data_IF_684362422957
#
_entry.id   IF_684362422957
#
_cell.length_a   1.000
_cell.length_b   1.000
_cell.length_c   1.000
_cell.angle_alpha   90.00
_cell.angle_beta   90.00
_cell.angle_gamma   90.00
#
_symmetry.space_group_name_H-M   'P 1'
#
loop_
_entity.id
_entity.type
_entity.pdbx_description
1 polymer ?
#
# COMPACT_ATOMS: atom_id res chain seq x y z
N UNK A 1 -30.46 14.29 10.64
CA UNK A 1 -30.01 14.42 9.71
C UNK A 1 -28.50 14.64 10.27
N UNK A 2 -27.97 15.92 11.44
CA UNK A 2 -27.21 16.19 11.98
C UNK A 2 -26.43 14.67 13.04
N UNK A 3 -27.06 14.11 13.65
CA UNK A 3 -27.05 13.18 14.80
C UNK A 3 -26.29 12.18 13.72
N UNK A 4 -26.45 11.87 12.62
CA UNK A 4 -26.00 10.81 11.49
C UNK A 4 -24.69 11.36 11.17
N UNK A 5 -24.64 12.83 10.81
CA UNK A 5 -23.21 13.40 9.77
C UNK A 5 -21.84 12.88 11.29
N UNK A 6 -22.91 13.35 12.82
CA UNK A 6 -22.23 13.63 14.02
C UNK A 6 -21.06 11.94 14.08
N UNK A 7 -22.09 11.09 13.65
CA UNK A 7 -21.44 9.26 14.54
C UNK A 7 -20.96 9.16 13.36
N UNK A 8 -20.99 9.12 11.66
CA UNK A 8 -19.96 9.36 10.67
C UNK A 8 -18.95 9.73 11.09
N UNK A 9 -19.02 11.01 11.15
CA UNK A 9 -17.51 11.52 11.27
C UNK A 9 -16.49 11.09 12.58
N UNK A 10 -17.12 10.67 13.44
CA UNK A 10 -16.76 9.93 15.06
C UNK A 10 -16.13 8.79 14.48
N UNK A 11 -16.90 7.61 13.78
CA UNK A 11 -16.65 6.33 13.18
C UNK A 11 -15.04 6.71 12.15
N UNK A 12 -15.21 7.65 11.55
CA UNK A 12 -14.08 7.62 10.66
C UNK A 12 -12.67 8.19 11.41
N UNK A 13 -12.82 8.98 12.06
CA UNK A 13 -11.95 9.61 13.03
C UNK A 13 -11.26 8.37 14.05
N UNK A 14 -11.43 7.64 14.43
CA UNK A 14 -11.94 6.74 15.06
C UNK A 14 -11.52 5.48 14.43
N UNK A 15 -11.70 5.22 13.19
CA UNK A 15 -10.72 3.86 11.94
C UNK A 15 -8.98 4.20 11.33
N UNK A 16 -9.33 6.43 11.66
CA UNK A 16 -8.38 6.81 11.38
C UNK A 16 -7.04 6.72 12.39
N UNK A 17 -7.33 7.21 13.85
CA UNK A 17 -6.67 6.96 14.79
C UNK A 17 -6.17 5.63 14.84
N UNK A 18 -7.21 4.63 15.20
CA UNK A 18 -6.54 3.09 14.70
C UNK A 18 -5.77 2.72 14.01
N UNK A 19 -5.96 3.56 12.46
CA UNK A 19 -4.61 3.23 11.45
C UNK A 19 -3.53 3.59 11.93
N UNK A 20 -3.46 4.58 12.66
CA UNK A 20 -2.41 5.80 12.65
C UNK A 20 -1.32 4.47 13.96
N UNK A 21 -2.00 4.62 14.90
CA UNK A 21 -2.06 4.22 16.73
C UNK A 21 -1.23 2.70 16.36
N UNK A 22 -1.62 1.86 15.30
CA UNK A 22 -1.90 0.21 15.68
C UNK A 22 -1.76 -0.34 14.57
N UNK A 23 -0.41 -0.95 14.48
CA UNK A 23 0.06 -1.61 13.23
C UNK A 23 -0.47 -2.58 13.01
N UNK A 24 -1.00 -3.26 13.94
CA UNK A 24 -2.54 -4.49 13.97
C UNK A 24 -3.39 -3.60 13.03
N UNK A 25 -3.64 -2.90 13.48
CA UNK A 25 -5.20 -2.08 12.29
C UNK A 25 -4.46 -1.34 11.16
N UNK A 26 -3.71 -2.11 10.40
CA UNK A 26 -2.84 -1.64 9.23
C UNK A 26 -3.45 -3.25 8.86
N UNK A 27 -4.24 -3.43 8.14
CA UNK A 27 -4.18 -4.54 6.78
C UNK A 27 -5.70 -4.37 6.24
N UNK A 28 -5.63 -5.67 5.27
CA UNK A 28 -7.39 -5.61 4.40
C UNK A 28 -8.26 -6.39 5.42
N UNK A 29 -8.19 -6.43 6.17
CA UNK A 29 -9.59 -6.98 7.31
C UNK A 29 -9.82 -5.76 8.21
N UNK A 30 -9.21 -4.81 8.40
CA UNK A 30 -9.49 -3.52 8.97
C UNK A 30 -10.05 -2.18 8.08
N UNK A 31 -8.58 -2.15 6.89
CA UNK A 31 -8.91 -1.44 5.91
C UNK A 31 -8.91 -1.94 4.24
N UNK A 32 -9.77 -2.59 3.69
CA UNK A 32 -9.83 -3.60 2.43
C UNK A 32 -9.65 -2.63 1.73
N UNK A 33 -9.97 -1.02 1.19
CA UNK A 33 -9.40 -0.75 -0.20
C UNK A 33 -8.92 0.96 0.26
N UNK A 34 -7.60 1.01 -0.32
CA UNK A 34 -6.66 2.24 0.38
C UNK A 34 -7.30 3.45 -0.26
N UNK A 35 -7.93 3.38 -1.78
CA UNK A 35 -8.84 4.28 -2.16
C UNK A 35 -10.03 5.06 -1.80
N UNK A 36 -11.06 3.66 -0.98
CA UNK A 36 -12.55 4.14 -0.13
C UNK A 36 -11.54 4.90 1.09
N UNK A 37 -10.39 4.12 1.52
CA UNK A 37 -9.60 4.83 3.03
C UNK A 37 -9.56 6.48 2.68
N UNK A 38 -9.05 6.89 1.62
CA UNK A 38 -8.38 8.08 0.96
C UNK A 38 -9.42 9.02 1.58
N UNK A 39 -10.41 8.63 0.34
CA UNK A 39 -12.34 9.11 1.05
C UNK A 39 -12.65 8.89 1.89
N UNK A 40 -12.51 8.57 2.91
CA UNK A 40 -12.95 8.42 4.53
C UNK A 40 -11.66 9.42 5.15
N UNK A 41 -10.46 9.67 4.76
CA UNK A 41 -9.33 10.39 5.47
C UNK A 41 -9.74 12.32 4.82
N UNK A 42 -10.68 12.41 3.92
CA UNK A 42 -10.87 13.33 3.02
C UNK A 42 -12.33 13.77 3.49
N UNK A 43 -13.05 12.97 4.22
CA UNK A 43 -14.61 13.19 4.96
C UNK A 43 -14.17 13.66 6.44
N UNK A 44 -13.05 13.41 7.25
CA UNK A 44 -12.94 13.87 8.22
C UNK A 44 -12.12 15.22 8.39
N UNK A 45 -12.76 15.94 9.34
CA UNK A 45 -12.38 17.40 9.71
C UNK A 45 -11.42 17.55 10.59
N UNK A 46 -11.10 16.44 11.22
CA UNK A 46 -9.40 16.03 12.42
C UNK A 46 -8.37 16.10 11.64
N UNK A 47 -8.48 15.33 10.59
CA UNK A 47 -7.11 14.90 9.69
C UNK A 47 -6.77 15.59 8.38
N UNK A 48 -5.21 16.14 8.27
CA UNK A 48 -5.03 16.17 6.85
C UNK A 48 -4.58 15.28 6.27
N UNK A 49 -4.34 14.57 4.88
CA UNK A 49 -3.72 13.51 3.92
C UNK A 49 -2.17 13.65 4.60
N UNK A 50 -1.48 14.76 4.64
CA UNK A 50 -0.21 14.79 4.87
C UNK A 50 0.21 14.48 6.55
N UNK A 51 -0.44 14.13 7.48
CA UNK A 51 -0.46 13.47 8.77
C UNK A 51 -0.53 11.72 8.73
N UNK A 52 -1.39 11.51 8.12
CA UNK A 52 -1.26 10.51 7.83
C UNK A 52 -0.73 9.69 6.45
N UNK A 53 -0.09 10.41 5.79
CA UNK A 53 0.49 9.93 4.48
C UNK A 53 1.55 8.66 4.37
N UNK A 54 2.66 8.95 5.63
CA UNK A 54 2.88 7.54 6.05
C UNK A 54 2.68 6.34 6.19
N UNK A 55 2.08 6.26 7.19
CA UNK A 55 1.15 4.96 7.23
C UNK A 55 0.30 4.44 5.92
N UNK A 56 -0.30 5.43 5.12
CA UNK A 56 -0.71 5.00 3.65
C UNK A 56 0.73 4.19 2.97
N UNK A 57 1.37 4.92 2.80
CA UNK A 57 2.17 4.21 1.90
C UNK A 57 3.08 3.02 2.81
N UNK A 58 3.12 3.03 3.81
CA UNK A 58 4.05 2.11 4.84
C UNK A 58 3.14 0.53 4.24
N UNK A 59 1.78 0.89 4.40
CA UNK A 59 0.55 0.00 4.21
C UNK A 59 0.28 -0.71 2.64
N UNK A 60 0.05 0.42 1.66
CA UNK A 60 0.18 0.34 0.46
C UNK A 60 1.66 -0.36 0.13
N UNK A 61 2.77 -0.04 0.56
CA UNK A 61 4.06 -1.20 0.16
C UNK A 61 4.20 -2.53 0.70
N UNK A 62 3.37 -2.48 1.83
CA UNK A 62 2.92 -4.34 2.44
C UNK A 62 1.90 -4.77 1.67
N UNK A 63 1.34 -4.22 0.74
CA UNK A 63 0.14 -4.97 0.42
C UNK A 63 1.24 -5.23 -1.12
N UNK A 64 1.98 -4.18 -1.59
CA UNK A 64 2.48 -4.77 -2.81
C UNK A 64 3.51 -5.89 -2.51
N UNK A 65 4.41 -5.93 -1.53
CA UNK A 65 5.40 -7.51 -1.16
C UNK A 65 4.68 -8.69 -2.10
N UNK A 66 3.43 -8.87 -1.62
CA UNK A 66 2.68 -10.35 -1.77
C UNK A 66 2.41 -10.23 -3.13
N UNK A 67 2.05 -8.80 -4.04
CA UNK A 67 2.55 -9.36 -5.79
C UNK A 67 3.59 -9.14 -6.15
N UNK A 68 4.52 -8.53 -5.94
CA UNK A 68 6.06 -8.79 -5.84
C UNK A 68 7.10 -10.36 -5.58
N UNK A 69 6.63 -10.61 -4.49
CA UNK A 69 6.89 -12.09 -4.53
C UNK A 69 6.35 -12.89 -4.83
N UNK A 70 5.01 -13.22 -5.31
CA UNK A 70 4.30 -13.72 -6.03
C UNK A 70 4.52 -13.69 -7.75
N UNK A 71 5.10 -12.51 -8.61
CA UNK A 71 5.99 -12.87 -9.62
C UNK A 71 7.31 -13.06 -9.70
N UNK A 72 8.14 -13.31 -8.21
CA UNK A 72 9.50 -14.01 -8.24
C UNK A 72 10.56 -12.78 -9.51
N UNK A 73 10.44 -11.36 -9.19
CA UNK A 73 10.85 -10.62 -10.04
C UNK A 73 12.40 -10.63 -9.56
N UNK A 74 12.21 -11.29 -7.86
CA UNK A 74 13.38 -10.92 -7.22
C UNK A 74 14.24 -12.01 -6.57
N UNK A 75 15.18 -12.71 -5.98
CA UNK A 75 15.56 -13.95 -5.76
C UNK A 75 14.76 -13.63 -4.61
N UNK A 76 16.17 -12.82 -3.64
CA UNK A 76 15.21 -12.14 -2.40
C UNK A 76 15.26 -11.11 -2.00
N UNK A 77 14.08 -10.99 -1.46
CA UNK A 77 13.35 -9.42 -0.96
C UNK A 77 14.23 -8.59 0.20
N UNK A 78 15.09 -9.40 0.88
CA UNK A 78 16.05 -9.09 1.84
C UNK A 78 17.43 -8.28 1.20
N UNK A 79 17.62 -9.09 -0.20
CA UNK A 79 19.28 -9.16 -1.10
C UNK A 79 18.87 -8.30 -2.07
N UNK A 80 17.99 -6.96 -2.31
CA UNK A 80 17.35 -6.11 -3.63
C UNK A 80 18.51 -5.46 -3.74
N UNK A 81 18.98 -5.77 -5.03
CA UNK A 81 20.01 -4.73 -5.73
C UNK A 81 19.62 -3.55 -6.56
N UNK A 82 20.24 -2.42 -7.24
CA UNK A 82 19.73 -1.61 -7.82
C UNK A 82 19.10 -1.81 -9.24
N UNK A 83 19.43 -2.97 -9.88
CA UNK A 83 18.81 -3.26 -10.84
C UNK A 83 17.63 -4.10 -11.04
N UNK A 84 17.71 -4.57 -9.73
CA UNK A 84 16.11 -5.38 -9.52
C UNK A 84 15.02 -4.52 -9.05
N UNK A 85 15.17 -2.69 -9.21
CA UNK A 85 13.90 -2.03 -8.90
C UNK A 85 12.87 -2.01 -9.95
N UNK A 86 13.93 -1.90 -11.29
CA UNK A 86 13.23 -2.00 -13.06
C UNK A 86 11.95 -3.11 -12.93
N UNK A 87 12.27 -4.43 -12.38
CA UNK A 87 11.22 -5.75 -12.24
C UNK A 87 10.55 -5.56 -11.22
N UNK A 88 11.01 -5.08 -10.13
CA UNK A 88 9.82 -4.71 -8.91
C UNK A 88 9.00 -3.91 -9.34
N UNK A 89 9.39 -2.63 -10.31
CA UNK A 89 8.05 -1.56 -10.49
C UNK A 89 7.62 -2.14 -11.66
N UNK A 90 7.93 -2.80 -12.63
CA UNK A 90 7.28 -3.47 -13.68
C UNK A 90 6.05 -4.61 -12.97
N UNK A 91 6.22 -5.27 -12.32
CA UNK A 91 5.96 -6.36 -11.36
C UNK A 91 4.58 -5.65 -10.65
N UNK A 92 4.27 -4.12 -9.94
CA UNK A 92 3.77 -3.72 -9.72
C UNK A 92 2.86 -1.81 -10.29
N UNK A 93 3.32 -2.46 -10.99
CA UNK A 93 2.70 -1.38 -12.66
C UNK A 93 1.38 -0.81 -12.20
N UNK A 94 0.40 -1.86 -12.11
CA UNK A 94 -1.36 -1.50 -12.09
C UNK A 94 -1.11 -1.15 -10.90
N UNK A 95 -1.06 -1.36 -9.69
CA UNK A 95 -1.25 -0.60 -8.68
C UNK A 95 -0.69 0.43 -8.25
N UNK A 96 0.40 0.88 -8.81
CA UNK A 96 1.20 1.76 -8.82
C UNK A 96 0.07 2.82 -9.73
N UNK A 97 -0.04 2.81 -10.92
CA UNK A 97 -0.79 3.46 -11.10
C UNK A 97 -2.62 3.75 -10.58
N UNK A 98 -2.68 2.68 -10.22
CA UNK A 98 -4.19 2.70 -8.95
C UNK A 98 -3.83 3.78 -7.64
N UNK A 99 -2.61 3.07 -7.51
CA UNK A 99 -2.63 4.43 -6.31
C UNK A 99 -2.28 5.75 -5.93
N UNK A 100 -1.57 6.26 -7.27
CA UNK A 100 -1.69 7.97 -7.89
C UNK A 100 -3.03 8.00 -8.29
N UNK A 101 -3.80 7.52 -9.04
CA UNK A 101 -5.08 7.60 -9.19
C UNK A 101 -5.77 8.08 -8.44
N UNK A 102 -5.64 7.28 -7.22
CA UNK A 102 -6.61 7.37 -5.97
C UNK A 102 -6.23 8.68 -5.54
N UNK A 103 -4.66 9.47 -5.19
CA UNK A 103 -4.34 9.96 -4.70
C UNK A 103 -4.45 11.73 -5.20
N UNK A 104 -4.59 11.82 -6.85
CA UNK A 104 -4.89 12.58 -7.24
C UNK A 104 -6.64 12.85 -7.40
N UNK A 105 -7.14 11.77 -7.91
CA UNK A 105 -8.55 11.77 -7.64
C UNK A 105 -8.94 12.82 -6.02
N UNK A 106 -8.54 12.20 -4.74
CA UNK A 106 -8.70 12.65 -3.40
C UNK A 106 -7.96 13.82 -3.22
N UNK A 107 -6.78 14.73 -3.90
CA UNK A 107 -6.54 15.98 -4.10
C UNK A 107 -7.73 16.66 -4.88
N UNK A 108 -7.90 16.27 -6.23
CA UNK A 108 -8.49 17.11 -6.92
C UNK A 108 -10.14 17.26 -6.66
N UNK A 109 -10.65 16.54 -6.33
CA UNK A 109 -12.14 16.45 -5.88
C UNK A 109 -12.04 16.91 -4.23
N UNK A 110 -11.44 16.83 -3.23
CA UNK A 110 -11.48 16.75 -2.11
C UNK A 110 -10.46 17.78 -0.79
N UNK A 111 -9.43 16.84 -1.53
CA UNK A 111 -8.75 18.08 -0.57
C UNK A 111 -8.03 19.30 -1.01
N UNK A 112 -8.75 19.32 -2.12
CA UNK A 112 -8.33 21.22 -3.03
C UNK A 112 -9.48 22.20 -2.77
N UNK A 113 -10.57 22.21 -1.51
CA UNK A 113 -11.47 22.66 -1.25
C UNK A 113 -12.30 22.97 -2.68
N UNK A 114 -12.67 21.69 -3.05
CA UNK A 114 -13.55 21.34 -4.01
C UNK A 114 -15.22 21.11 -3.56
N UNK A 115 -15.37 20.57 -2.44
CA UNK A 115 -16.11 20.17 -1.96
C UNK A 115 -17.08 21.24 -1.42
N UNK A 116 -16.96 22.20 -1.30
CA UNK A 116 -17.75 23.58 -1.03
C UNK A 116 -18.63 23.70 -2.64
N UNK A 117 -17.89 24.18 -3.56
CA UNK A 117 -18.37 23.91 -5.05
C UNK A 117 -18.86 22.29 -5.45
N UNK A 118 -18.82 21.29 -5.23
CA UNK A 118 -19.47 19.73 -5.29
C UNK A 118 -20.89 20.30 -4.83
N UNK A 119 -21.07 20.05 -3.45
CA UNK A 119 -21.74 20.67 -2.59
C UNK A 119 -22.81 21.25 -3.26
N UNK A 120 -22.22 22.77 -3.37
CA UNK A 120 -23.50 23.72 -4.49
C UNK A 120 -23.62 23.14 -5.45
N UNK A 121 -23.02 22.07 -6.42
CA UNK A 121 -23.83 21.88 -7.35
C UNK A 121 -23.82 20.71 -7.48
N UNK A 122 -24.39 19.91 -6.21
CA UNK A 122 -25.17 18.90 -6.52
C UNK A 122 -24.24 17.49 -6.83
N UNK A 123 -22.89 17.41 -6.53
CA UNK A 123 -21.72 17.04 -6.92
C UNK A 123 -21.31 16.76 -8.40
N UNK A 124 -21.69 17.56 -9.02
CA UNK A 124 -21.10 17.93 -10.72
C UNK A 124 -19.96 18.63 -10.11
N UNK A 125 -18.36 17.97 -10.80
CA UNK A 125 -17.72 19.23 -11.24
C UNK A 125 -17.16 19.82 -11.82
N UNK A 126 -16.45 21.38 -11.98
CA UNK A 126 -16.85 22.20 -13.32
C UNK A 126 -15.95 21.71 -13.70
N UNK A 127 -16.53 21.71 -14.70
CA UNK A 127 -15.49 21.57 -16.44
C UNK A 127 -14.41 21.64 -16.62
N UNK A 128 -13.83 22.64 -15.89
CA UNK A 128 -12.52 22.60 -15.95
C UNK A 128 -10.80 21.82 -15.19
N UNK A 129 -12.31 21.54 -14.26
CA UNK A 129 -11.62 20.48 -12.91
C UNK A 129 -11.55 19.21 -13.94
N UNK A 130 -12.75 18.94 -14.43
CA UNK A 130 -12.54 17.43 -15.02
C UNK A 130 -11.46 17.91 -16.25
N UNK A 131 -11.33 18.74 -16.73
CA UNK A 131 -10.60 18.86 -17.94
C UNK A 131 -8.92 18.42 -17.15
N UNK A 132 -8.37 19.22 -16.58
CA UNK A 132 -7.72 18.88 -15.67
C UNK A 132 -7.56 17.75 -15.39
N UNK A 133 -8.43 16.93 -14.57
CA UNK A 133 -8.05 15.83 -13.79
C UNK A 133 -7.61 14.72 -15.26
N UNK A 134 -8.87 14.98 -16.61
CA UNK A 134 -8.60 13.83 -17.23
C UNK A 134 -6.67 14.05 -18.26
N UNK A 135 -6.30 15.29 -18.14
CA UNK A 135 -5.18 15.24 -18.45
C UNK A 135 -3.92 14.69 -17.38
N UNK A 136 -4.42 14.66 -16.27
CA UNK A 136 -3.88 14.10 -14.83
C UNK A 136 -3.41 12.21 -15.25
N UNK A 137 -4.52 11.67 -15.73
CA UNK A 137 -4.97 10.44 -15.94
C UNK A 137 -3.55 10.58 -17.30
N UNK A 138 -3.80 11.00 -18.02
CA UNK A 138 -2.78 10.97 -19.11
C UNK A 138 -1.20 10.73 -18.74
N UNK A 139 -1.18 11.41 -18.37
CA UNK A 139 0.34 11.73 -17.14
C UNK A 139 0.76 10.66 -16.17
N UNK A 140 -0.61 10.18 -15.54
CA UNK A 140 -0.43 8.41 -14.49
C UNK A 140 -0.27 7.40 -15.44
N UNK A 141 -0.89 7.35 -16.29
CA UNK A 141 -0.46 6.15 -17.06
C UNK A 141 1.07 6.04 -18.03
N UNK A 142 1.69 7.33 -18.22
CA UNK A 142 2.59 7.24 -18.83
C UNK A 142 3.82 7.10 -17.58
N UNK A 143 3.63 7.23 -16.42
CA UNK A 143 4.42 6.87 -15.37
C UNK A 143 5.23 5.41 -15.27
N UNK A 144 6.64 5.18 -15.42
CA UNK A 144 7.25 3.87 -15.97
C UNK A 144 8.20 3.57 -15.42
N UNK A 145 8.45 5.05 -14.29
CA UNK A 145 10.04 4.63 -13.54
C UNK A 145 9.79 5.31 -12.49
N UNK A 146 10.04 4.61 -11.37
CA UNK A 146 10.56 4.50 -9.80
C UNK A 146 10.06 6.04 -9.70
N UNK A 147 11.42 6.81 -10.03
CA UNK A 147 11.60 8.08 -9.59
C UNK A 147 10.20 8.95 -9.91
N UNK A 148 9.28 8.83 -10.92
CA UNK A 148 8.22 9.48 -11.56
C UNK A 148 6.88 8.99 -10.63
N UNK A 149 6.92 7.94 -10.41
CA UNK A 149 6.10 7.42 -8.73
C UNK A 149 5.79 7.83 -7.62
N UNK A 150 7.70 7.51 -7.13
CA UNK A 150 7.57 8.68 -5.45
C UNK A 150 7.27 10.14 -5.74
N UNK A 151 7.55 10.51 -6.96
CA UNK A 151 6.74 11.88 -7.00
C UNK A 151 5.56 12.21 -6.72
N UNK A 152 5.25 11.48 -7.63
CA UNK A 152 3.32 11.50 -7.78
C UNK A 152 2.60 10.96 -6.29
N UNK A 153 3.39 10.05 -5.93
CA UNK A 153 2.91 9.82 -4.59
C UNK A 153 3.47 10.69 -3.27
N UNK A 154 4.07 11.69 -3.53
CA UNK A 154 4.36 12.33 -2.56
C UNK A 154 5.61 12.18 -1.58
N UNK A 155 6.56 11.50 -1.47
CA UNK A 155 7.77 10.64 -1.34
C UNK A 155 9.07 11.10 -1.51
N UNK A 156 9.17 12.06 -2.47
CA UNK A 156 9.85 12.61 -2.64
C UNK A 156 11.38 13.32 -1.57
N UNK A 157 10.39 13.07 -0.53
CA UNK A 157 11.43 14.26 0.71
C UNK A 157 11.74 12.68 1.41
N UNK A 158 11.47 11.77 1.28
CA UNK A 158 11.64 10.65 1.78
C UNK A 158 12.39 9.41 1.65
N UNK A 159 12.57 9.38 0.44
CA UNK A 159 12.77 8.31 -0.97
C UNK A 159 13.77 8.94 -1.87
N UNK A 160 15.09 9.63 -1.60
CA UNK A 160 15.91 10.41 -2.30
C UNK A 160 16.75 9.98 -3.65
N UNK A 161 17.32 8.30 -3.03
CA UNK A 161 17.88 7.67 -3.68
C UNK A 161 17.76 6.32 -4.21
N UNK A 162 18.18 5.42 -5.39
CA UNK A 162 17.58 3.82 -5.31
C UNK A 162 17.94 2.87 -3.79
N UNK A 163 19.03 3.22 -3.08
CA UNK A 163 19.22 3.04 -2.05
C UNK A 163 17.84 3.00 -1.07
N UNK A 164 17.68 4.13 -0.48
CA UNK A 164 16.65 4.58 0.20
C UNK A 164 15.67 4.10 -0.83
N UNK A 165 15.33 4.19 -1.73
CA UNK A 165 13.86 2.68 -2.00
C UNK A 165 14.03 1.70 -1.41
N UNK A 166 15.10 0.56 -1.61
CA UNK A 166 15.43 -0.27 -1.94
C UNK A 166 15.47 -0.58 -0.04
N UNK A 167 15.93 -0.21 0.55
CA UNK A 167 15.42 0.24 2.30
C UNK A 167 14.25 0.04 2.70
N UNK A 168 13.13 1.24 1.65
CA UNK A 168 12.22 1.47 2.07
C UNK A 168 11.11 0.00 1.58
N UNK A 169 11.41 -0.74 0.68
CA UNK A 169 11.01 -2.21 0.74
C UNK A 169 11.53 -3.34 0.97
N UNK A 170 12.57 -3.06 1.67
CA UNK A 170 12.97 -4.04 2.64
C UNK A 170 12.07 -3.97 3.98
N UNK A 171 12.22 -2.82 4.37
CA UNK A 171 11.67 -2.70 5.76
C UNK A 171 9.85 -2.90 5.21
N UNK A 172 9.40 -2.72 3.94
CA UNK A 172 7.74 -3.50 3.81
C UNK A 172 8.00 -4.46 3.52
N UNK A 173 8.56 -5.13 3.73
CA UNK A 173 8.70 -6.52 3.47
C UNK A 173 8.59 -7.14 5.33
N UNK A 174 8.98 -6.80 6.07
CA UNK A 174 9.00 -6.93 7.45
C UNK A 174 7.64 -6.40 7.83
N UNK A 175 7.59 -5.31 7.82
CA UNK A 175 5.85 -4.72 7.56
C UNK A 175 4.56 -6.21 7.13
N UNK A 176 4.96 -6.43 6.17
CA UNK A 176 4.20 -7.32 4.90
C UNK A 176 3.83 -8.58 5.99
N UNK A 177 5.02 -8.86 6.54
CA UNK A 177 5.35 -9.99 7.05
C UNK A 177 4.52 -10.12 8.55
N UNK A 178 4.70 -9.00 9.07
CA UNK A 178 4.25 -8.83 10.62
C UNK A 178 2.09 -8.66 10.19
N UNK A 179 2.15 -8.05 9.12
CA UNK A 179 1.02 -7.78 9.02
C UNK A 179 -0.25 -9.36 8.24
N UNK A 180 0.92 -10.52 8.07
CA UNK A 180 0.29 -11.74 7.80
C UNK A 180 -0.07 -11.56 6.06
N UNK A 181 0.38 -10.69 5.33
CA UNK A 181 0.03 -10.33 3.78
C UNK A 181 1.11 -11.63 3.29
N UNK A 182 2.48 -11.87 3.78
CA UNK A 182 3.97 -12.92 3.52
C UNK A 182 3.95 -13.51 4.26
N UNK A 183 5.29 -14.60 4.34
CA UNK A 183 6.00 -15.29 4.76
C UNK A 183 7.18 -15.31 4.76
N UNK A 184 7.95 -14.35 4.36
CA UNK A 184 9.23 -14.28 3.34
C UNK A 184 10.22 -14.31 5.10
N UNK A 185 11.28 -15.36 4.44
CA UNK A 185 12.55 -15.07 5.43
C UNK A 185 13.39 -14.70 5.03
N UNK A 186 14.43 -14.11 5.83
CA UNK A 186 15.89 -13.47 5.43
C UNK A 186 16.43 -14.77 5.13
N UNK A 187 16.86 -14.69 3.74
CA UNK A 187 17.91 -15.75 3.68
C UNK A 187 18.87 -16.28 4.64
N UNK A 188 19.32 -17.11 5.57
CA UNK A 188 20.42 -17.37 6.65
C UNK A 188 21.63 -17.42 5.49
N UNK A 189 22.49 -16.25 5.39
CA UNK A 189 23.76 -16.34 5.12
C UNK A 189 24.79 -17.31 5.88
N UNK A 190 24.38 -18.73 4.59
CA UNK A 190 25.43 -19.92 5.15
C UNK A 190 24.72 -21.15 5.63
N UNK A 191 23.57 -21.48 5.31
CA UNK A 191 23.18 -22.79 5.07
C UNK A 191 22.83 -23.67 4.00
N UNK A 192 23.29 -24.70 3.46
CA UNK A 192 22.84 -25.65 2.04
C UNK A 192 21.29 -26.00 2.21
N UNK A 193 20.99 -25.63 1.06
CA UNK A 193 19.27 -25.62 0.44
C UNK A 193 19.27 -27.73 0.95
N UNK A 194 20.07 -28.02 1.29
CA UNK A 194 19.33 -29.36 1.63
C UNK A 194 18.68 -29.96 2.95
N UNK A 195 18.59 -28.90 4.05
CA UNK A 195 18.33 -28.76 5.45
C UNK A 195 16.27 -28.43 5.34
N UNK A 196 15.79 -27.98 4.55
CA UNK A 196 14.66 -27.38 4.06
C UNK A 196 13.47 -28.53 3.93
N UNK A 197 14.28 -29.54 2.91
CA UNK A 197 13.70 -30.66 2.20
C UNK A 197 13.41 -31.85 3.73
N UNK A 198 14.73 -32.22 4.84
CA UNK A 198 14.02 -33.02 5.43
C UNK A 198 12.83 -32.26 6.32
N UNK A 199 13.21 -31.06 6.67
CA UNK A 199 11.96 -30.49 7.70
C UNK A 199 10.27 -30.51 7.46
N UNK A 200 10.45 -31.23 5.89
CA UNK A 200 8.85 -31.18 5.50
C UNK A 200 8.97 -32.79 5.20
N UNK A 201 10.17 -33.11 5.57
CA UNK A 201 9.85 -34.59 5.11
C UNK A 201 9.35 -35.71 6.45
N UNK A 202 9.94 -35.08 7.91
CA UNK A 202 10.15 -35.60 9.23
C UNK A 202 8.46 -35.16 9.57
N UNK A 203 7.66 -33.71 8.95
CA UNK A 203 6.58 -33.21 9.13
C UNK A 203 5.41 -34.41 8.73
N UNK A 204 5.71 -34.96 7.35
CA UNK A 204 4.26 -35.55 6.54
C UNK A 204 4.59 -37.07 7.30
N UNK A 205 5.69 -37.44 7.55
CA UNK A 205 5.85 -38.89 8.23
C UNK A 205 5.20 -38.76 9.93
N UNK A 206 5.21 -37.70 10.22
CA UNK A 206 4.68 -37.86 11.66
C UNK A 206 3.26 -37.74 11.75
N UNK A 207 2.59 -36.74 9.98
CA UNK A 207 1.23 -37.04 10.10
C UNK A 207 1.07 -38.40 9.84
N UNK A 208 1.19 -39.40 9.26
CA UNK A 208 0.47 -40.75 8.58
C UNK A 208 0.79 -41.66 9.74
N UNK A 209 1.65 -41.37 10.96
CA UNK A 209 1.58 -42.56 11.53
C UNK A 209 0.95 -41.74 12.89
N UNK A 210 0.17 -41.09 13.23
CA UNK A 210 -1.27 -40.65 13.84
C UNK A 210 -2.66 -41.12 13.51
N UNK A 211 -2.56 -41.18 12.01
CA UNK A 211 -3.55 -41.90 10.76
C UNK A 211 -3.99 -43.28 11.41
N UNK A 212 -3.38 -44.23 11.38
CA UNK A 212 -2.62 -45.18 11.48
C UNK A 212 -3.25 -46.17 13.25
N UNK A 213 -3.48 -45.54 14.11
CA UNK A 213 -3.59 -45.51 15.50
C UNK A 213 -5.08 -44.90 15.98
N UNK A 214 -6.05 -44.75 14.80
CA UNK A 214 -7.25 -44.57 15.44
C UNK A 214 -7.87 -45.49 14.66
#
# INVERSE_FOLDING_TARGET
MQLFLSLLDHNINEMIDNFMRHLQNRNKKVIPDIGEFLIKIALSNKYQFDEIRKYIHEEYFARQILWIERKRVVENLFDIKPRDLSNIFEAAKVSNHLLVFNLEMAETFIFSGVKEYLDRAYGYPPDNIVEKFQQRLKAIKAIDRYSEFVRAVKMNDTIKTPDAMIDFIISSVEISNQQGYTRIQPAFRGQSRRSYQSIQDDQHLKYQDKRQKR
#
